data_IF_719263878178
#
_entry.id   IF_719263878178
#
_cell.length_a   1.000
_cell.length_b   1.000
_cell.length_c   1.000
_cell.angle_alpha   90.00
_cell.angle_beta   90.00
_cell.angle_gamma   90.00
#
_symmetry.space_group_name_H-M   'P 1'
#
loop_
_entity.id
_entity.type
_entity.pdbx_description
1 polymer ?
#
# COMPACT_ATOMS: atom_id res chain seq x y z
N UNK A 1 9.32 7.50 -0.65
CA UNK A 1 9.44 6.85 0.40
C UNK A 1 8.73 7.06 1.07
N UNK A 2 7.97 6.28 2.17
CA UNK A 2 6.70 6.45 3.07
C UNK A 2 7.32 6.45 4.33
N UNK A 3 7.32 7.43 5.02
CA UNK A 3 7.25 7.20 7.13
C UNK A 3 6.35 8.31 7.05
N UNK A 4 6.64 7.93 8.87
CA UNK A 4 5.14 8.41 9.50
C UNK A 4 4.83 9.39 9.06
N UNK A 5 3.38 9.82 9.29
CA UNK A 5 2.56 10.83 8.42
C UNK A 5 2.12 11.09 7.26
N UNK A 6 2.86 10.28 6.49
CA UNK A 6 2.83 10.50 5.02
C UNK A 6 1.27 10.21 4.49
N UNK A 7 0.70 10.62 3.96
CA UNK A 7 -0.61 10.43 3.58
C UNK A 7 -0.60 9.79 2.47
N UNK A 8 -1.26 8.70 2.33
CA UNK A 8 -1.14 7.74 0.82
C UNK A 8 -2.74 7.23 0.19
N UNK A 9 -2.68 7.58 -0.93
CA UNK A 9 -4.30 7.02 -1.82
C UNK A 9 -4.63 5.89 -1.45
N UNK A 10 -5.43 5.14 -1.22
CA UNK A 10 -5.79 3.96 -0.99
C UNK A 10 -6.31 2.95 -2.73
N UNK A 11 -5.91 2.06 -3.22
CA UNK A 11 -6.03 1.38 -4.43
C UNK A 11 -6.85 0.75 -4.37
N UNK A 12 -8.09 0.33 -3.37
CA UNK A 12 -8.81 -1.20 -3.38
C UNK A 12 -10.08 -0.57 -3.30
N UNK A 13 -10.94 -1.09 -3.32
CA UNK A 13 -12.63 -0.86 -3.31
C UNK A 13 -13.30 -1.15 -1.70
N UNK A 14 -12.32 -1.12 -0.96
CA UNK A 14 -12.28 -1.16 0.53
C UNK A 14 -13.48 -0.36 1.41
N UNK A 15 -13.61 1.33 0.38
CA UNK A 15 -14.10 2.27 1.17
C UNK A 15 -13.28 3.26 1.49
N UNK A 16 -12.14 3.01 2.14
CA UNK A 16 -11.55 4.20 2.31
C UNK A 16 -10.40 4.55 1.44
N UNK A 17 -10.48 5.97 1.62
CA UNK A 17 -9.54 6.64 0.04
C UNK A 17 -8.25 7.50 0.48
N UNK A 18 -8.60 7.95 1.74
CA UNK A 18 -6.89 7.99 1.87
C UNK A 18 -6.61 7.87 3.60
N UNK A 19 -5.08 7.22 3.46
CA UNK A 19 -4.65 6.44 5.27
C UNK A 19 -3.33 7.54 5.09
N UNK A 20 -3.16 7.71 6.58
CA UNK A 20 -1.85 8.45 6.95
C UNK A 20 -0.90 7.31 8.07
N UNK A 21 -0.12 6.84 7.31
CA UNK A 21 0.77 6.27 7.84
C UNK A 21 1.26 6.47 8.92
N UNK A 22 1.40 5.27 10.09
CA UNK A 22 1.32 5.89 11.66
C UNK A 22 3.07 5.22 12.19
N UNK A 23 2.97 3.97 11.57
CA UNK A 23 4.47 3.26 11.60
C UNK A 23 4.77 2.35 10.67
N UNK A 24 5.88 2.53 10.27
CA UNK A 24 6.39 1.49 9.34
C UNK A 24 6.98 -0.01 9.99
N UNK A 25 6.43 -0.82 9.57
CA UNK A 25 6.70 -1.97 10.12
C UNK A 25 8.37 -2.94 9.70
N UNK A 26 8.65 -3.62 10.13
CA UNK A 26 9.77 -4.39 9.47
C UNK A 26 11.01 -4.34 10.83
N UNK A 27 11.15 -3.02 11.77
CA UNK A 27 11.97 -3.22 13.06
C UNK A 27 11.95 -1.81 13.28
N UNK A 28 12.89 -2.09 14.76
CA UNK A 28 12.34 -0.73 15.63
C UNK A 28 13.48 0.62 14.98
N UNK A 29 14.21 0.32 14.28
CA UNK A 29 15.26 1.40 13.72
C UNK A 29 14.44 1.68 12.22
N UNK A 30 13.64 1.06 11.37
CA UNK A 30 13.20 1.19 10.63
C UNK A 30 12.14 2.36 10.39
N UNK A 31 12.79 3.52 8.87
CA UNK A 31 12.27 4.90 9.68
C UNK A 31 11.25 4.88 8.14
N UNK A 32 11.88 4.50 7.30
CA UNK A 32 11.09 4.43 5.66
C UNK A 32 10.53 3.53 5.21
N UNK A 33 9.21 3.25 4.26
CA UNK A 33 9.05 2.40 3.35
C UNK A 33 8.40 2.63 2.12
N UNK A 34 8.89 1.39 1.62
CA UNK A 34 8.95 1.40 -0.01
C UNK A 34 8.27 0.50 -0.62
N UNK A 35 8.12 0.21 -1.64
CA UNK A 35 6.91 -0.65 -2.86
C UNK A 35 7.39 -2.26 -2.16
N UNK A 36 6.20 -2.73 -1.40
CA UNK A 36 6.01 -4.05 -0.84
C UNK A 36 6.63 -3.82 0.73
N UNK A 37 6.89 -2.98 1.19
CA UNK A 37 7.01 -2.81 2.76
C UNK A 37 5.12 -2.75 3.08
N UNK A 38 5.20 -3.07 5.10
CA UNK A 38 4.04 -2.92 5.26
C UNK A 38 4.14 -1.69 6.09
N UNK A 39 2.87 -1.19 6.25
CA UNK A 39 3.00 0.03 7.02
C UNK A 39 1.11 -0.34 8.27
N UNK A 40 1.18 0.67 9.29
CA UNK A 40 0.17 0.42 9.70
C UNK A 40 -0.42 2.54 9.56
N UNK A 41 -1.61 1.99 9.46
CA UNK A 41 -2.17 2.94 8.93
C UNK A 41 -3.86 3.73 9.74
N UNK A 42 -3.78 5.02 9.67
CA UNK A 42 -4.95 5.50 10.01
C UNK A 42 -5.57 5.89 9.26
N UNK A 43 -7.08 5.59 8.82
CA UNK A 43 -7.96 5.72 7.55
C UNK A 43 -8.70 7.38 7.71
N UNK A 44 -8.12 8.23 6.70
CA UNK A 44 -8.23 9.55 6.83
C UNK A 44 -9.46 10.13 6.25
N UNK A 45 -9.81 9.38 5.03
CA UNK A 45 -11.40 9.67 4.30
C UNK A 45 -11.41 8.01 3.67
N UNK A 46 -12.66 7.80 4.05
CA UNK A 46 -13.68 6.68 3.65
C UNK A 46 -14.82 7.13 3.39
N UNK A 47 -15.79 6.28 2.18
CA UNK A 47 -16.97 5.89 1.95
C UNK A 47 -17.85 5.51 3.22
N UNK A 48 -18.81 6.44 3.47
CA UNK A 48 -19.94 5.46 4.30
C UNK A 48 -19.91 4.15 4.20
N UNK A 49 -20.60 3.23 4.83
CA UNK A 49 -20.87 2.32 4.83
C UNK A 49 -19.70 0.97 4.06
N UNK A 50 -18.39 1.22 3.73
CA UNK A 50 -17.56 0.77 3.61
C UNK A 50 -16.88 -0.39 4.25
N UNK A 51 -16.63 -1.41 3.87
CA UNK A 51 -15.57 -2.47 4.69
C UNK A 51 -14.93 -1.96 6.11
N UNK A 52 -13.72 -0.19 5.72
CA UNK A 52 -13.39 0.49 6.63
C UNK A 52 -13.86 1.63 6.58
N UNK A 53 -13.94 1.87 8.08
CA UNK A 53 -14.17 3.81 8.41
C UNK A 53 -13.33 4.22 8.37
N UNK A 54 -13.80 5.77 8.40
CA UNK A 54 -12.87 7.00 9.25
C UNK A 54 -12.41 6.65 10.25
N UNK A 55 -11.24 6.93 10.90
CA UNK A 55 -10.49 6.80 12.03
C UNK A 55 -9.98 5.23 12.43
N UNK A 56 -10.20 4.44 11.12
CA UNK A 56 -9.88 2.72 12.75
C UNK A 56 -8.40 2.74 11.67
N UNK A 57 -7.83 2.55 12.46
CA UNK A 57 -6.82 1.74 12.43
C UNK A 57 -6.00 0.44 11.64
N UNK A 58 -5.54 0.42 10.74
CA UNK A 58 -5.45 -0.69 9.60
C UNK A 58 -4.13 -1.10 9.10
N UNK A 59 -3.70 -1.83 8.64
CA UNK A 59 -1.93 -2.69 8.22
C UNK A 59 -2.55 -2.41 6.31
N UNK A 60 -1.66 -2.04 5.71
CA UNK A 60 -1.53 -1.37 4.76
C UNK A 60 -0.08 -1.78 3.86
N UNK A 61 -0.05 -2.60 2.63
CA UNK A 61 1.12 -2.36 2.23
C UNK A 61 1.44 -1.18 0.77
N UNK A 62 2.27 -0.90 0.88
CA UNK A 62 2.82 0.02 -0.25
C UNK A 62 2.80 -0.20 -1.62
N UNK A 63 2.10 0.07 -2.27
CA UNK A 63 1.93 -0.53 -4.11
C UNK A 63 2.49 0.47 -4.95
N UNK A 64 2.58 1.85 -4.74
CA UNK A 64 3.08 2.95 -5.61
C UNK A 64 3.44 3.62 -4.71
N UNK A 65 4.59 4.37 -5.08
CA UNK A 65 5.21 5.64 -4.17
C UNK A 65 6.38 6.53 -5.34
N UNK A 66 6.21 7.78 -5.26
CA UNK A 66 6.80 8.61 -5.96
C UNK A 66 7.84 8.84 -6.01
N UNK A 67 8.46 8.65 -5.17
CA UNK A 67 9.95 8.37 -5.03
C UNK A 67 10.41 7.10 -5.76
N UNK A 68 11.19 7.20 -6.87
CA UNK A 68 11.92 6.26 -7.28
C UNK A 68 12.65 5.11 -6.29
N UNK A 69 12.24 3.71 -7.02
CA UNK A 69 12.30 2.25 -6.36
C UNK A 69 13.54 1.69 -7.34
N UNK A 70 15.14 1.57 -7.15
CA UNK A 70 15.95 0.85 -7.50
C UNK A 70 15.57 -1.02 -7.53
N UNK A 71 15.73 -1.38 -8.82
CA UNK A 71 15.05 -2.72 -9.40
C UNK A 71 16.37 -3.59 -9.13
N UNK A 72 16.01 -4.76 -8.79
CA UNK A 72 17.21 -5.24 -8.87
C UNK A 72 17.75 -5.44 -10.56
N UNK A 73 17.60 -5.43 -11.46
CA UNK A 73 18.59 -5.41 -13.23
C UNK A 73 18.68 -3.87 -13.22
N UNK A 74 18.93 -3.20 -12.18
CA UNK A 74 19.59 -1.51 -12.11
C UNK A 74 18.59 -0.61 -12.83
N UNK A 75 17.25 -1.01 -13.36
CA UNK A 75 16.55 0.27 -13.43
C UNK A 75 15.59 0.57 -12.32
N UNK A 76 14.91 1.85 -12.40
CA UNK A 76 13.65 2.60 -11.80
C UNK A 76 12.86 2.50 -12.00
N UNK A 77 11.75 2.16 -10.75
CA UNK A 77 10.46 2.62 -11.40
C UNK A 77 9.76 3.80 -10.44
N UNK A 78 8.59 4.41 -10.94
CA UNK A 78 8.42 5.57 -10.22
C UNK A 78 6.53 5.80 -10.69
N UNK A 79 5.50 5.93 -9.50
CA UNK A 79 4.53 6.34 -10.17
C UNK A 79 4.21 8.07 -9.54
N UNK A 80 2.85 8.28 -10.09
CA UNK A 80 2.55 9.77 -9.73
C UNK A 80 1.60 9.85 -8.42
N UNK A 81 1.44 8.86 -7.38
CA UNK A 81 1.22 8.91 -6.22
C UNK A 81 1.42 8.00 -5.21
N UNK A 82 1.45 7.98 -4.30
CA UNK A 82 2.12 7.36 -3.29
C UNK A 82 0.39 6.27 -2.84
N UNK A 83 0.06 5.59 -2.65
CA UNK A 83 -0.98 4.01 -2.54
C UNK A 83 -0.64 3.16 -2.33
N UNK A 84 -1.27 2.70 -1.49
CA UNK A 84 -1.30 1.76 -0.65
C UNK A 84 -2.81 0.63 -0.80
N UNK A 85 -2.61 -0.65 -0.24
CA UNK A 85 -3.71 -1.32 -0.18
C UNK A 85 -3.89 -2.02 1.33
N UNK A 86 -4.99 -1.93 1.61
CA UNK A 86 -5.47 -2.21 2.55
C UNK A 86 -5.46 -4.08 2.85
N UNK A 87 -4.34 -4.57 3.72
CA UNK A 87 -4.50 -6.38 3.98
C UNK A 87 -4.38 -6.59 5.52
N UNK A 88 -4.93 -7.95 5.25
CA UNK A 88 -5.18 -8.81 6.46
C UNK A 88 -3.54 -8.79 7.27
N UNK A 89 -3.68 -9.85 8.24
CA UNK A 89 -2.68 -10.45 8.54
C UNK A 89 -1.84 -11.86 8.03
N UNK A 90 -2.61 -12.39 7.41
CA UNK A 90 -2.57 -13.03 6.14
C UNK A 90 -1.71 -12.98 5.09
N UNK A 91 -1.42 -11.14 4.57
CA UNK A 91 -1.27 -10.84 3.67
C UNK A 91 -2.48 -11.06 2.43
N UNK A 92 -3.29 -11.25 2.36
CA UNK A 92 -4.39 -11.00 1.84
C UNK A 92 -4.94 -9.74 1.56
N UNK A 93 -5.51 -9.31 0.43
CA UNK A 93 -6.28 -7.64 0.61
C UNK A 93 -7.84 -7.97 1.19
N UNK A 94 -8.04 -6.89 1.90
CA UNK A 94 -9.80 -6.53 3.04
C UNK A 94 -10.65 -6.76 1.58
N UNK A 95 -9.96 -6.01 0.38
CA UNK A 95 -11.04 -5.30 -0.98
C UNK A 95 -11.10 -6.46 -1.63
N UNK A 96 -11.84 -6.45 -2.83
CA UNK A 96 -11.87 -7.42 -3.76
C UNK A 96 -11.60 -7.20 -5.31
N UNK A 97 -11.01 -5.70 -5.21
CA UNK A 97 -10.37 -5.09 -6.52
C UNK A 97 -9.79 -4.05 -6.30
N UNK A 98 -8.27 -4.07 -6.86
CA UNK A 98 -7.44 -3.34 -6.73
C UNK A 98 -7.33 -1.94 -8.07
N UNK A 99 -6.88 -0.88 -7.61
CA UNK A 99 -7.24 0.52 -9.02
C UNK A 99 -5.87 0.65 -9.32
N UNK A 100 -5.56 1.05 -10.71
CA UNK A 100 -4.47 0.91 -11.23
C UNK A 100 -2.95 0.62 -11.14
N UNK A 101 -2.24 0.79 -11.94
CA UNK A 101 -0.81 -0.19 -11.71
C UNK A 101 -0.76 -0.44 -10.52
N UNK A 102 0.28 -1.42 -10.56
CA UNK A 102 0.91 -1.73 -9.10
C UNK A 102 2.62 -2.16 -9.57
N UNK A 103 3.60 -2.18 -8.40
CA UNK A 103 5.10 -2.70 -8.73
C UNK A 103 4.67 -3.90 -8.79
N UNK A 104 5.34 -4.80 -9.61
CA UNK A 104 6.02 -6.43 -9.79
C UNK A 104 6.91 -6.60 -8.42
N UNK A 105 7.17 -5.98 -7.80
CA UNK A 105 8.36 -6.39 -6.69
C UNK A 105 7.33 -6.63 -5.46
N UNK A 106 5.59 -6.87 -5.71
CA UNK A 106 5.22 -6.95 -4.80
C UNK A 106 5.26 -8.81 -4.76
N UNK A 107 5.68 -9.62 -5.44
CA UNK A 107 5.78 -10.97 -5.83
C UNK A 107 6.90 -11.36 -4.57
N UNK A 108 8.09 -10.37 -4.94
CA UNK A 108 9.43 -11.10 -3.83
C UNK A 108 9.01 -10.89 -2.40
N UNK A 109 7.90 -9.65 -1.43
CA UNK A 109 7.14 -9.96 -0.64
C UNK A 109 5.98 -10.89 -0.60
N UNK A 110 5.64 -11.45 -1.52
CA UNK A 110 4.70 -12.80 -1.36
C UNK A 110 3.18 -11.99 -1.30
N UNK A 111 2.96 -11.60 -1.93
CA UNK A 111 1.50 -10.15 -1.75
C UNK A 111 1.08 -10.93 -3.31
N UNK A 112 0.44 -12.27 -3.83
CA UNK A 112 0.58 -12.38 -5.01
C UNK A 112 -1.24 -12.70 -5.38
N UNK A 113 -2.05 -12.31 -4.55
CA UNK A 113 -3.50 -12.17 -4.35
C UNK A 113 -3.34 -10.94 -5.02
N UNK A 114 -2.82 -9.77 -3.88
CA UNK A 114 -3.08 -8.34 -4.86
C UNK A 114 -2.59 -8.34 -6.46
N UNK A 115 -1.07 -9.25 -6.76
CA UNK A 115 -0.94 -8.53 -8.11
C UNK A 115 -1.99 -9.69 -8.60
N UNK A 116 -2.62 -10.72 -8.78
CA UNK A 116 -3.65 -11.27 -9.35
C UNK A 116 -5.20 -10.34 -9.64
N UNK A 117 -5.34 -9.64 -8.83
CA UNK A 117 -6.21 -8.80 -9.05
C UNK A 117 -5.89 -7.34 -9.55
N UNK A 118 -4.65 -6.89 -9.54
CA UNK A 118 -4.29 -5.32 -9.96
C UNK A 118 -4.61 -5.76 -11.32
N UNK A 119 -5.41 -4.46 -11.99
CA UNK A 119 -5.20 -4.59 -13.40
C UNK A 119 -4.04 -4.19 -14.63
N UNK A 120 -3.31 -3.68 -13.97
CA UNK A 120 -1.70 -3.78 -14.56
C UNK A 120 -0.26 -3.51 -13.31
N UNK A 121 0.45 -4.74 -13.70
CA UNK A 121 1.69 -5.16 -13.42
C UNK A 121 3.04 -4.11 -13.99
N UNK A 122 3.54 -3.26 -13.10
CA UNK A 122 4.91 -2.57 -14.14
C UNK A 122 5.71 -3.19 -12.89
#
# INVERSE_FOLDING_TARGET
MIQQQTRLAVADNTGAKEVMCIRVMGGSKKRYATVGDEIICSVKKATPGGVVKKGDVVKAVVVRTVKECKRADGSYIRFDENAAVIVRDDKNPRGTRIFGPVARELRDKEYMKILSLAPEVL
#
